data_IF_120447828164
#
_entry.id   IF_120447828164
#
_cell.length_a   1.000
_cell.length_b   1.000
_cell.length_c   1.000
_cell.angle_alpha   90.00
_cell.angle_beta   90.00
_cell.angle_gamma   90.00
#
_symmetry.space_group_name_H-M   'P 1'
#
loop_
_entity.id
_entity.type
_entity.pdbx_description
1 polymer ?
#
# COMPACT_ATOMS: atom_id res chain seq x y z
N UNK A 1 26.24 -32.57 53.61
CA UNK A 1 25.24 -32.53 52.70
C UNK A 1 24.17 -31.27 52.53
N UNK A 2 23.69 -30.31 53.58
CA UNK A 2 23.49 -29.34 53.29
C UNK A 2 23.59 -28.26 52.74
N UNK A 3 24.54 -28.00 52.06
CA UNK A 3 24.94 -27.01 51.41
C UNK A 3 24.94 -26.65 49.86
N UNK A 4 24.46 -27.94 49.29
CA UNK A 4 24.02 -28.00 48.03
C UNK A 4 22.94 -27.68 47.67
N UNK A 5 21.90 -27.91 48.65
CA UNK A 5 20.30 -27.37 48.12
C UNK A 5 20.38 -25.90 48.41
N UNK A 6 20.97 -25.06 48.63
CA UNK A 6 21.00 -22.99 49.10
C UNK A 6 21.89 -23.11 47.59
N UNK A 7 22.88 -23.27 46.74
CA UNK A 7 23.34 -23.12 45.86
C UNK A 7 22.69 -23.31 44.89
N UNK A 8 21.83 -24.03 44.44
CA UNK A 8 21.11 -24.68 43.29
C UNK A 8 19.34 -23.35 43.50
N UNK A 9 19.00 -22.79 44.66
CA UNK A 9 17.71 -22.15 44.94
C UNK A 9 18.62 -20.99 44.67
N UNK A 10 19.64 -20.67 45.11
CA UNK A 10 20.22 -19.41 44.54
C UNK A 10 20.39 -19.05 43.24
N UNK A 11 21.10 -19.75 42.60
CA UNK A 11 21.29 -19.82 40.96
C UNK A 11 19.52 -19.96 40.16
N UNK A 12 18.83 -20.87 41.17
CA UNK A 12 17.24 -20.88 39.97
C UNK A 12 16.60 -19.11 40.70
N UNK A 13 16.91 -18.59 41.48
CA UNK A 13 16.38 -17.33 41.87
C UNK A 13 17.13 -15.72 41.17
N UNK A 14 18.44 -15.91 40.77
CA UNK A 14 19.14 -15.26 39.79
C UNK A 14 18.72 -15.83 38.26
N UNK A 15 18.37 -16.48 38.14
CA UNK A 15 17.61 -16.76 36.73
C UNK A 15 16.21 -16.15 36.35
N UNK A 16 15.65 -16.38 37.21
CA UNK A 16 14.10 -15.23 37.17
C UNK A 16 13.68 -14.03 37.25
N UNK A 17 15.22 -13.63 37.62
CA UNK A 17 15.29 -11.87 37.42
C UNK A 17 15.87 -11.45 36.02
N UNK A 18 16.41 -12.64 34.97
CA UNK A 18 16.13 -12.32 33.78
C UNK A 18 14.84 -12.50 32.89
N UNK A 19 14.20 -11.71 33.17
CA UNK A 19 12.64 -11.13 32.38
C UNK A 19 13.32 -10.12 31.60
N UNK A 20 13.13 -10.69 30.28
CA UNK A 20 13.22 -9.76 29.04
C UNK A 20 12.03 -9.07 29.26
N UNK A 21 12.01 -7.64 29.92
CA UNK A 21 11.38 -6.70 30.16
C UNK A 21 10.90 -6.27 28.68
N UNK A 22 9.82 -6.58 28.09
CA UNK A 22 9.40 -6.65 26.70
C UNK A 22 8.98 -5.13 27.10
N UNK A 23 10.04 -4.26 26.41
CA UNK A 23 9.91 -2.86 25.84
C UNK A 23 8.29 -2.57 25.60
N UNK A 24 7.25 -1.91 26.98
CA UNK A 24 6.38 -1.47 25.91
C UNK A 24 5.96 -0.57 25.18
N UNK A 25 5.52 -1.04 24.10
CA UNK A 25 5.25 -0.01 22.62
C UNK A 25 4.17 1.04 23.30
N UNK A 26 4.57 2.36 23.15
CA UNK A 26 3.57 3.27 23.48
C UNK A 26 2.69 3.53 22.50
N UNK A 27 1.03 3.97 23.30
CA UNK A 27 0.41 4.61 22.43
C UNK A 27 0.22 5.69 22.40
N UNK A 28 0.05 6.35 20.95
CA UNK A 28 -0.22 7.99 20.67
C UNK A 28 -1.53 7.79 20.11
N UNK A 29 -2.11 9.11 20.08
CA UNK A 29 -3.15 9.74 19.67
C UNK A 29 -2.99 10.17 18.28
N UNK A 30 -1.64 10.86 17.91
CA UNK A 30 -1.49 11.62 16.96
C UNK A 30 0.11 11.15 16.90
N UNK A 31 0.88 11.35 15.44
CA UNK A 31 1.77 11.52 14.87
C UNK A 31 2.48 12.31 15.22
N UNK A 32 1.85 14.05 15.73
CA UNK A 32 2.65 14.81 16.01
C UNK A 32 3.25 13.94 17.90
N UNK A 33 2.84 13.21 18.75
CA UNK A 33 3.77 12.76 19.58
C UNK A 33 4.86 11.77 19.47
N UNK A 34 5.07 11.53 18.20
CA UNK A 34 6.59 11.25 18.18
C UNK A 34 7.57 11.55 18.97
N UNK A 35 8.45 10.92 19.57
CA UNK A 35 9.77 11.68 19.90
C UNK A 35 10.69 11.93 18.92
N UNK A 36 10.52 13.31 18.45
CA UNK A 36 11.54 13.47 17.02
C UNK A 36 12.96 13.72 17.78
N UNK A 37 13.53 13.69 18.96
CA UNK A 37 14.60 14.15 19.52
C UNK A 37 15.66 12.41 19.41
N UNK A 38 15.07 11.76 19.23
CA UNK A 38 15.49 10.39 19.39
C UNK A 38 15.94 10.00 18.39
N UNK A 39 17.03 9.84 17.89
CA UNK A 39 17.76 9.22 16.70
C UNK A 39 17.42 7.60 16.91
N UNK A 40 16.96 7.28 15.64
CA UNK A 40 16.97 5.29 15.87
C UNK A 40 15.39 5.30 15.31
N UNK A 41 15.45 3.73 15.35
CA UNK A 41 13.89 3.37 15.39
C UNK A 41 13.46 3.53 16.58
N UNK A 42 11.67 3.31 16.32
CA UNK A 42 10.80 3.73 17.67
C UNK A 42 9.55 3.48 16.72
N UNK A 43 8.77 2.29 17.60
CA UNK A 43 7.53 1.91 17.51
C UNK A 43 6.25 2.47 18.29
N UNK A 44 5.66 2.67 17.83
CA UNK A 44 4.25 3.23 18.72
C UNK A 44 3.10 2.36 17.91
N UNK A 45 1.93 2.49 18.72
CA UNK A 45 0.61 2.03 18.51
C UNK A 45 0.07 3.44 18.49
N UNK A 46 -0.63 3.36 17.17
CA UNK A 46 -1.65 4.96 16.96
C UNK A 46 -2.88 4.36 17.02
N UNK A 47 -3.92 4.94 18.11
CA UNK A 47 -5.42 4.50 18.65
C UNK A 47 -6.12 5.32 17.39
N UNK A 48 -6.56 4.47 16.50
CA UNK A 48 -8.06 4.51 15.82
C UNK A 48 -9.48 4.97 16.06
N UNK A 49 -9.61 4.33 17.89
CA UNK A 49 -10.90 4.35 18.10
C UNK A 49 -11.13 3.40 19.56
N UNK A 50 -11.78 2.92 19.50
CA UNK A 50 -12.86 2.21 20.58
C UNK A 50 -13.19 0.88 19.76
N UNK A 51 -13.00 -0.34 20.20
CA UNK A 51 -14.11 -1.64 19.95
C UNK A 51 -15.31 -1.35 21.08
N UNK A 52 -16.65 -2.53 20.94
CA UNK A 52 -17.12 -2.61 21.83
C UNK A 52 -17.43 -2.68 22.99
N UNK A 53 -16.06 -2.96 23.46
CA UNK A 53 -15.47 -3.54 24.87
C UNK A 53 -15.00 -2.09 25.50
N UNK A 54 -14.83 -0.54 24.52
CA UNK A 54 -14.14 0.46 25.04
C UNK A 54 -12.39 -0.21 24.76
N UNK A 55 -12.30 -0.96 24.34
CA UNK A 55 -10.80 -1.01 24.07
C UNK A 55 -10.58 -0.70 22.83
N UNK A 56 -8.77 -0.37 22.76
CA UNK A 56 -8.61 0.92 21.68
C UNK A 56 -8.20 0.24 20.50
N UNK A 57 -8.44 -0.06 19.58
CA UNK A 57 -8.28 -0.17 18.33
C UNK A 57 -7.06 0.13 17.68
N UNK A 58 -5.58 -0.33 17.80
CA UNK A 58 -4.45 0.09 17.81
C UNK A 58 -4.03 -0.32 16.01
N UNK A 59 -3.36 0.56 15.09
CA UNK A 59 -2.20 0.35 14.08
C UNK A 59 -0.87 0.81 13.89
N UNK A 60 0.13 -0.23 13.80
CA UNK A 60 1.70 -0.43 14.32
C UNK A 60 2.04 0.94 13.12
N UNK A 61 2.95 1.60 14.20
CA UNK A 61 3.76 2.75 13.44
C UNK A 61 5.15 2.46 13.83
N UNK A 62 5.60 2.62 12.74
CA UNK A 62 7.65 2.71 13.25
C UNK A 62 7.78 3.73 12.79
N UNK A 63 8.81 4.33 13.04
CA UNK A 63 9.51 5.76 12.84
C UNK A 63 10.74 5.62 12.91
N UNK A 64 11.89 5.67 11.90
CA UNK A 64 13.02 5.91 11.97
C UNK A 64 13.34 7.67 12.02
N UNK A 65 13.59 8.12 13.07
CA UNK A 65 14.10 9.32 12.97
C UNK A 65 15.50 9.00 12.49
N UNK A 66 15.65 10.01 11.74
CA UNK A 66 17.65 10.36 11.14
C UNK A 66 18.61 11.46 12.12
N UNK A 67 19.38 11.60 12.21
CA UNK A 67 20.60 12.26 12.30
C UNK A 67 20.46 13.98 12.02
N UNK A 68 19.91 13.91 10.96
CA UNK A 68 19.68 15.34 10.64
C UNK A 68 18.39 15.67 10.09
N UNK A 69 18.42 16.71 9.91
CA UNK A 69 16.87 17.65 9.04
C UNK A 69 17.19 17.29 7.69
N UNK A 70 15.83 16.73 7.73
CA UNK A 70 15.29 16.42 6.00
C UNK A 70 13.62 16.46 6.09
N UNK A 71 13.39 15.98 4.91
CA UNK A 71 12.15 15.94 4.85
C UNK A 71 11.42 14.41 5.37
N UNK A 72 10.35 14.14 5.33
CA UNK A 72 9.24 13.10 6.25
C UNK A 72 8.75 12.26 4.31
N UNK A 73 9.72 11.08 4.55
CA UNK A 73 8.76 9.88 4.00
C UNK A 73 7.74 9.05 4.92
N UNK A 74 6.18 9.24 4.20
CA UNK A 74 5.34 8.58 4.95
C UNK A 74 5.68 7.53 3.95
N UNK A 75 5.28 6.30 4.64
CA UNK A 75 4.75 4.43 4.03
C UNK A 75 3.93 4.00 4.70
N UNK A 76 2.67 4.04 3.61
CA UNK A 76 1.49 3.25 3.85
C UNK A 76 1.27 1.82 3.66
N UNK A 77 0.56 0.94 3.56
CA UNK A 77 -0.10 -0.47 3.48
C UNK A 77 -0.62 -1.13 4.06
N UNK A 78 -1.41 -1.80 2.97
CA UNK A 78 -2.78 -2.44 3.42
C UNK A 78 -4.17 -1.40 3.92
N UNK A 79 -4.30 -0.62 3.40
CA UNK A 79 -5.67 0.36 3.56
C UNK A 79 -6.56 -0.74 2.94
N UNK A 80 -6.61 -1.76 2.35
CA UNK A 80 -7.53 -2.35 1.63
C UNK A 80 -6.57 -4.28 2.55
N UNK A 81 -7.44 -4.80 3.08
CA UNK A 81 -6.92 -5.72 3.92
C UNK A 81 -6.28 -6.86 3.33
N UNK A 82 -6.65 -7.00 2.07
CA UNK A 82 -6.04 -8.47 1.41
C UNK A 82 -5.50 -7.79 0.62
N UNK A 83 -4.48 -6.79 0.55
CA UNK A 83 -3.67 -6.48 -0.47
C UNK A 83 -2.65 -5.56 0.36
N UNK A 84 -1.44 -6.96 0.63
CA UNK A 84 -0.46 -7.35 1.72
C UNK A 84 1.27 -6.98 1.31
N UNK A 85 1.77 -7.36 0.15
CA UNK A 85 3.25 -7.15 -0.31
C UNK A 85 3.32 -5.68 0.43
N UNK A 86 2.71 -4.42 0.40
CA UNK A 86 3.66 -3.44 0.85
C UNK A 86 4.08 -3.78 2.60
N UNK A 87 3.06 -4.54 3.20
CA UNK A 87 4.16 -5.28 4.41
C UNK A 87 5.60 -5.23 4.89
N UNK A 88 5.51 -6.37 4.05
CA UNK A 88 7.07 -7.16 4.04
C UNK A 88 8.09 -6.12 3.09
N UNK A 89 7.35 -5.16 2.33
CA UNK A 89 8.21 -4.18 1.83
C UNK A 89 9.00 -2.82 3.06
N UNK A 90 8.27 -2.51 3.54
CA UNK A 90 8.24 -2.02 4.90
C UNK A 90 8.95 -2.44 5.79
N UNK A 91 8.65 -3.69 6.25
CA UNK A 91 9.72 -4.90 7.24
C UNK A 91 11.04 -4.55 6.38
N UNK A 92 11.64 -5.22 5.57
CA UNK A 92 12.51 -5.00 4.96
C UNK A 92 13.28 -3.92 4.74
N UNK A 93 12.57 -3.22 4.28
CA UNK A 93 13.41 -1.83 4.36
C UNK A 93 13.75 -0.88 5.62
N UNK A 94 12.93 -1.06 6.77
CA UNK A 94 13.30 -0.87 7.78
C UNK A 94 14.51 -1.65 9.10
N UNK A 95 14.87 -2.55 8.27
CA UNK A 95 16.01 -3.78 8.56
C UNK A 95 17.45 -3.05 8.20
N UNK A 96 16.83 -2.36 6.99
CA UNK A 96 18.28 -2.15 5.99
C UNK A 96 18.20 -0.73 6.07
N UNK A 97 17.89 -0.02 6.71
CA UNK A 97 18.17 1.83 6.98
C UNK A 97 18.80 1.71 8.54
N UNK A 98 20.82 2.29 8.40
CA UNK A 98 21.38 2.90 9.41
C UNK A 98 20.46 4.27 9.58
N UNK A 99 20.09 4.72 10.45
CA UNK A 99 19.35 6.10 11.35
C UNK A 99 20.32 7.00 11.24
N UNK A 100 21.68 6.92 11.79
CA UNK A 100 22.61 7.62 11.78
C UNK A 100 23.47 8.51 10.48
N UNK A 101 22.80 7.53 9.47
CA UNK A 101 23.14 8.56 7.81
C UNK A 101 21.52 8.40 7.23
N UNK A 102 20.60 8.40 7.94
CA UNK A 102 19.31 8.75 7.53
C UNK A 102 19.32 10.69 8.05
N UNK A 103 18.97 11.35 7.26
CA UNK A 103 18.49 12.90 7.17
C UNK A 103 16.95 12.87 6.51
N UNK A 104 16.28 13.41 7.74
CA UNK A 104 14.96 13.58 8.00
C UNK A 104 14.38 12.49 8.40
N UNK A 105 13.13 11.80 8.38
CA UNK A 105 12.53 10.56 8.59
C UNK A 105 11.98 10.01 7.80
N UNK A 106 11.58 8.57 8.27
CA UNK A 106 10.77 7.85 8.15
C UNK A 106 9.43 7.20 8.74
N UNK A 107 8.14 7.67 8.45
CA UNK A 107 7.17 6.79 8.87
C UNK A 107 6.50 5.90 8.68
N UNK A 108 6.16 4.57 8.70
CA UNK A 108 6.00 3.78 8.11
C UNK A 108 4.91 3.26 9.01
N UNK A 109 3.47 2.84 8.16
CA UNK A 109 2.26 2.43 8.37
C UNK A 109 2.06 0.92 8.00
N UNK A 110 2.87 -0.15 8.61
CA UNK A 110 2.78 -1.79 7.56
C UNK A 110 1.07 -2.22 8.11
N UNK A 111 0.69 -1.92 8.36
CA UNK A 111 -1.32 -2.50 8.35
C UNK A 111 -2.33 -1.05 9.05
N UNK A 112 -2.83 -0.35 7.77
CA UNK A 112 -3.36 0.67 7.98
C UNK A 112 -5.29 0.30 8.56
N UNK A 113 -5.21 -0.44 7.87
CA UNK A 113 -6.62 -1.52 7.81
C UNK A 113 -6.51 -2.72 9.47
N UNK A 114 -6.38 -2.52 10.17
CA UNK A 114 -6.34 -3.69 11.43
C UNK A 114 -7.56 -4.47 11.33
N UNK A 115 -8.60 -3.95 10.96
CA UNK A 115 -10.25 -4.94 10.81
C UNK A 115 -9.92 -5.71 9.58
N UNK A 116 -9.52 -5.00 8.63
CA UNK A 116 -9.55 -5.75 7.21
C UNK A 116 -8.57 -6.67 7.17
N UNK A 117 -7.38 -6.53 7.28
CA UNK A 117 -6.25 -7.51 7.43
C UNK A 117 -7.13 -9.00 8.40
N UNK A 118 -7.31 -8.62 9.55
CA UNK A 118 -8.12 -9.91 10.47
C UNK A 118 -8.95 -10.65 9.83
N UNK A 119 -10.08 -9.77 8.63
CA UNK A 119 -10.94 -10.76 7.87
C UNK A 119 -10.69 -11.02 6.42
N UNK A 120 -9.51 -10.95 5.68
CA UNK A 120 -8.36 -10.96 4.84
C UNK A 120 -9.70 -10.65 3.47
N UNK A 121 -9.92 -9.19 3.91
CA UNK A 121 -11.13 -8.81 2.84
C UNK A 121 -10.46 -7.60 2.78
N UNK A 122 -11.09 -6.39 1.41
CA UNK A 122 -10.87 -5.05 0.65
C UNK A 122 -11.40 -4.16 1.46
N UNK A 123 -12.50 -4.28 2.26
CA UNK A 123 -13.54 -3.48 2.79
C UNK A 123 -13.25 -3.32 3.91
N UNK A 124 -13.66 -2.49 4.99
CA UNK A 124 -13.99 -1.75 6.01
C UNK A 124 -15.15 -2.60 7.28
N UNK A 125 -15.26 -2.77 8.21
CA UNK A 125 -16.35 -3.45 8.71
C UNK A 125 -17.70 -3.12 8.58
N UNK A 126 -17.72 -1.84 7.99
CA UNK A 126 -18.77 -2.03 7.74
C UNK A 126 -19.54 -2.03 6.56
N UNK A 127 -18.54 -2.72 5.63
CA UNK A 127 -18.64 -2.53 4.39
C UNK A 127 -18.49 -1.62 3.18
N UNK A 128 -17.38 -0.63 3.55
CA UNK A 128 -17.29 0.81 2.62
C UNK A 128 -15.83 0.67 2.25
N UNK A 129 -15.44 1.09 1.40
CA UNK A 129 -14.13 1.17 0.76
C UNK A 129 -13.37 2.32 1.19
N UNK A 130 -12.17 2.26 2.23
CA UNK A 130 -12.16 3.55 2.83
C UNK A 130 -11.17 4.15 2.17
N UNK A 131 -10.54 3.62 0.75
CA UNK A 131 -9.84 4.47 -0.31
C UNK A 131 -10.86 5.05 -1.16
N UNK A 132 -12.12 5.45 -0.68
CA UNK A 132 -13.14 6.34 -1.67
C UNK A 132 -13.86 7.36 -0.74
N UNK A 133 -13.46 7.51 0.37
CA UNK A 133 -14.08 8.04 1.42
C UNK A 133 -13.40 9.11 2.01
N UNK A 134 -12.18 9.55 1.62
CA UNK A 134 -11.29 10.40 2.39
C UNK A 134 -12.18 11.80 1.84
N UNK A 135 -11.67 12.95 2.74
CA UNK A 135 -11.24 13.15 3.86
C UNK A 135 -11.61 12.12 4.89
N UNK A 136 -12.69 11.10 5.09
CA UNK A 136 -13.70 10.80 5.92
C UNK A 136 -14.69 12.22 6.61
N UNK A 137 -15.01 11.99 8.37
CA UNK A 137 -15.79 13.17 8.71
C UNK A 137 -16.24 12.25 10.37
N UNK A 138 -15.84 13.80 11.38
CA UNK A 138 -15.54 13.48 12.25
C UNK A 138 -16.84 13.06 13.02
N UNK A 139 -18.28 12.97 12.88
CA UNK A 139 -19.27 12.84 12.73
C UNK A 139 -19.86 11.75 12.35
N UNK A 140 -19.41 11.11 11.45
CA UNK A 140 -19.53 10.36 10.52
C UNK A 140 -19.74 8.85 10.95
N UNK A 141 -20.20 7.82 10.30
CA UNK A 141 -20.27 6.33 10.63
C UNK A 141 -18.54 5.42 10.63
N UNK A 142 -18.56 4.44 11.13
CA UNK A 142 -17.45 3.78 11.32
C UNK A 142 -16.24 3.79 10.44
N UNK A 143 -16.35 3.71 9.32
CA UNK A 143 -15.28 3.97 8.20
C UNK A 143 -15.39 5.92 7.89
N UNK A 144 -16.15 6.27 7.96
CA UNK A 144 -15.94 7.63 7.95
C UNK A 144 -15.36 8.76 8.67
N UNK A 145 -15.15 7.74 10.19
CA UNK A 145 -14.76 8.48 11.54
C UNK A 145 -13.13 7.48 11.42
N UNK A 146 -13.14 6.42 10.62
CA UNK A 146 -11.62 5.78 10.66
C UNK A 146 -10.55 6.69 9.36
N UNK A 147 -11.35 6.66 8.46
CA UNK A 147 -10.71 7.93 7.13
C UNK A 147 -9.93 9.34 7.60
N UNK A 148 -11.28 9.32 8.73
CA UNK A 148 -11.34 10.79 9.06
C UNK A 148 -9.85 10.97 10.07
N UNK A 149 -9.81 10.16 10.99
CA UNK A 149 -8.49 9.93 11.62
C UNK A 149 -7.02 9.52 10.75
N UNK A 150 -7.49 8.77 9.52
CA UNK A 150 -5.87 8.89 8.98
C UNK A 150 -5.87 10.25 8.27
N UNK A 151 -6.82 10.69 7.74
CA UNK A 151 -6.70 11.80 7.39
C UNK A 151 -5.65 13.27 8.46
N UNK A 152 -6.36 13.45 9.58
CA UNK A 152 -6.26 14.14 10.40
C UNK A 152 -4.79 13.85 11.26
N UNK A 153 -4.46 12.67 11.80
CA UNK A 153 -3.60 12.31 12.70
C UNK A 153 -2.31 11.41 12.14
N UNK A 154 -2.29 11.02 10.57
CA UNK A 154 -1.03 10.79 10.20
C UNK A 154 -0.92 11.60 8.47
N UNK A 155 -1.38 12.15 7.58
CA UNK A 155 -1.30 13.01 6.89
C UNK A 155 -0.08 14.21 7.04
N UNK A 156 -0.78 15.14 7.38
CA UNK A 156 -0.22 16.04 8.35
C UNK A 156 1.33 15.66 8.60
N UNK A 157 1.67 14.61 9.43
CA UNK A 157 3.17 14.54 9.20
C UNK A 157 3.89 14.43 8.35
N UNK A 158 3.49 14.12 7.15
CA UNK A 158 4.38 13.85 5.68
C UNK A 158 4.40 14.98 5.14
N UNK A 159 6.01 14.86 4.33
CA UNK A 159 6.03 15.48 3.07
C UNK A 159 6.10 14.92 1.45
N UNK A 160 6.66 13.47 1.82
CA UNK A 160 5.97 12.64 0.80
C UNK A 160 5.49 11.72 1.41
N UNK A 161 4.78 10.94 0.16
CA UNK A 161 4.08 9.61 0.44
C UNK A 161 4.05 8.58 -0.68
N UNK A 162 4.33 7.09 0.09
CA UNK A 162 3.62 6.18 -0.96
C UNK A 162 2.87 5.30 -0.57
N UNK A 163 1.74 5.13 -1.00
CA UNK A 163 0.80 4.61 -1.00
C UNK A 163 0.68 3.61 -1.24
N UNK A 164 0.91 2.04 -0.66
CA UNK A 164 1.68 0.81 -1.38
C UNK A 164 -0.26 -0.37 -1.50
N UNK A 165 0.14 -0.58 -2.46
CA UNK A 165 -1.44 -1.71 -2.92
C UNK A 165 -0.83 -2.77 -3.54
N UNK A 166 -1.95 -3.65 -3.60
CA UNK A 166 -1.67 -5.05 -4.63
C UNK A 166 -3.01 -4.61 -5.91
N UNK A 167 -3.61 -5.43 -6.45
CA UNK A 167 -4.58 -6.14 -7.16
C UNK A 167 -5.32 -6.91 -5.49
N UNK A 168 -6.62 -6.58 -5.61
CA UNK A 168 -7.69 -6.80 -4.58
C UNK A 168 -8.07 -8.59 -4.91
N UNK A 169 -8.63 -9.30 -3.81
CA UNK A 169 -9.17 -10.56 -4.53
C UNK A 169 -9.55 -10.48 -5.72
N UNK A 170 -9.40 -12.15 -6.31
CA UNK A 170 -10.32 -11.87 -7.76
C UNK A 170 -9.66 -11.54 -8.61
N UNK A 171 -7.95 -10.72 -8.66
CA UNK A 171 -7.79 -10.17 -9.61
C UNK A 171 -6.35 -10.72 -9.43
N UNK A 172 -5.71 -10.07 -10.30
CA UNK A 172 -4.00 -9.87 -10.40
C UNK A 172 -3.21 -8.97 -11.14
N UNK A 173 -2.40 -8.07 -10.88
CA UNK A 173 -1.90 -6.73 -11.58
C UNK A 173 -0.10 -7.13 -11.83
N UNK A 174 0.34 -6.20 -12.72
CA UNK A 174 1.26 -5.89 -12.69
C UNK A 174 2.05 -4.87 -11.72
N UNK A 175 3.15 -4.82 -11.48
CA UNK A 175 3.60 -3.69 -10.77
C UNK A 175 3.37 -2.56 -11.47
N UNK A 176 2.75 -1.95 -11.27
CA UNK A 176 2.44 -0.65 -11.44
C UNK A 176 2.20 1.11 -10.64
N UNK A 177 2.77 2.07 -11.02
CA UNK A 177 2.46 3.64 -9.96
C UNK A 177 1.41 4.18 -11.01
N UNK A 178 0.55 4.60 -9.92
CA UNK A 178 -0.54 6.06 -10.60
C UNK A 178 -0.15 7.00 -9.49
N UNK A 179 -0.29 7.85 -10.85
CA UNK A 179 0.19 9.20 -10.15
C UNK A 179 -0.36 10.45 -11.69
N UNK A 180 -0.31 11.55 -10.77
CA UNK A 180 -0.42 13.19 -11.70
C UNK A 180 0.41 12.92 -12.96
N UNK A 181 1.05 12.73 -14.04
CA UNK A 181 1.77 12.77 -14.90
C UNK A 181 1.86 14.30 -15.10
N UNK A 182 1.59 15.49 -14.99
CA UNK A 182 1.71 16.16 -15.50
C UNK A 182 2.57 17.07 -14.05
N UNK A 183 2.57 16.62 -12.85
CA UNK A 183 3.37 16.75 -11.87
C UNK A 183 4.61 15.93 -11.83
N UNK A 184 5.85 16.99 -12.11
CA UNK A 184 7.06 16.68 -12.96
C UNK A 184 7.96 15.95 -11.53
N UNK A 185 7.41 16.34 -10.11
CA UNK A 185 7.94 15.82 -8.97
C UNK A 185 7.16 13.89 -8.97
N UNK A 186 6.03 14.20 -8.74
CA UNK A 186 5.49 12.59 -8.70
C UNK A 186 5.48 11.97 -10.18
N UNK A 187 6.02 12.21 -10.68
CA UNK A 187 6.33 11.59 -12.40
C UNK A 187 7.93 10.73 -12.18
N UNK A 188 8.74 11.16 -11.15
CA UNK A 188 10.00 10.96 -10.85
C UNK A 188 9.94 10.24 -10.21
N UNK A 189 9.27 10.49 -8.46
CA UNK A 189 8.57 9.52 -8.06
C UNK A 189 8.09 8.15 -8.25
N UNK A 190 7.12 8.18 -8.91
CA UNK A 190 6.76 7.10 -10.07
C UNK A 190 8.17 6.67 -10.70
N UNK A 191 8.80 6.85 -11.22
CA UNK A 191 9.95 6.46 -12.30
C UNK A 191 11.16 5.76 -11.25
N UNK A 192 11.12 6.37 -10.38
CA UNK A 192 11.91 5.50 -8.94
C UNK A 192 11.56 4.22 -8.68
N UNK A 193 10.35 4.36 -8.67
CA UNK A 193 9.89 2.69 -8.31
C UNK A 193 10.32 1.46 -9.15
N UNK A 194 10.68 2.14 -10.64
CA UNK A 194 10.71 1.34 -11.76
C UNK A 194 9.84 -0.02 -11.86
N UNK A 195 8.59 0.70 -11.72
CA UNK A 195 7.10 0.27 -12.36
C UNK A 195 7.50 -0.25 -13.03
N UNK A 196 6.49 -1.49 -13.96
CA UNK A 196 6.16 -2.32 -14.74
C UNK A 196 5.62 -1.07 -15.95
N UNK A 197 4.79 -0.54 -15.85
CA UNK A 197 3.47 0.38 -15.89
C UNK A 197 3.77 2.06 -15.46
N UNK A 198 3.62 2.73 -15.49
CA UNK A 198 3.19 4.17 -14.96
C UNK A 198 1.71 4.39 -15.72
N UNK A 199 0.73 4.94 -14.82
CA UNK A 199 -0.18 5.24 -15.41
C UNK A 199 -0.58 6.54 -14.61
N UNK A 200 -0.72 7.01 -15.83
CA UNK A 200 -1.69 8.97 -15.69
C UNK A 200 -3.04 8.39 -15.01
N UNK A 201 -3.71 9.37 -13.83
CA UNK A 201 -3.81 9.16 -12.86
C UNK A 201 -4.17 10.78 -11.82
N UNK A 202 -4.87 12.19 -12.53
CA UNK A 202 -5.00 13.22 -12.18
C UNK A 202 -5.60 13.06 -10.64
N UNK A 203 -6.63 12.12 -10.08
CA UNK A 203 -7.82 12.09 -9.29
C UNK A 203 -8.77 13.10 -10.11
N UNK A 204 -10.15 13.15 -9.33
CA UNK A 204 -11.02 13.86 -9.52
C UNK A 204 -10.88 14.91 -8.72
N UNK A 205 -10.47 16.04 -9.18
CA UNK A 205 -10.00 17.37 -8.94
C UNK A 205 -11.55 17.96 -9.28
N UNK A 206 -12.65 17.72 -9.03
CA UNK A 206 -13.44 18.94 -8.89
C UNK A 206 -13.57 19.61 -8.11
N UNK A 207 -13.35 20.88 -8.57
CA UNK A 207 -13.19 22.24 -7.14
C UNK A 207 -14.64 22.13 -7.16
N UNK A 208 -15.39 21.80 -5.78
CA UNK A 208 -17.07 21.91 -5.28
C UNK A 208 -17.37 20.36 -4.79
N UNK A 209 -17.31 19.39 -6.04
CA UNK A 209 -17.97 17.92 -5.62
C UNK A 209 -17.27 17.81 -4.15
N UNK A 210 -18.45 16.64 -3.46
CA UNK A 210 -18.68 16.37 -2.16
C UNK A 210 -18.38 15.11 -2.98
N UNK A 211 -17.18 14.63 -3.60
CA UNK A 211 -16.45 13.21 -3.78
C UNK A 211 -15.79 12.71 -3.21
N UNK A 212 -16.04 11.54 -2.68
CA UNK A 212 -15.23 10.67 -2.38
C UNK A 212 -13.77 10.42 -2.62
N UNK A 213 -12.93 11.02 -2.00
CA UNK A 213 -11.53 10.56 -2.50
C UNK A 213 -10.12 9.33 -2.30
N UNK A 214 -9.32 9.19 -2.29
CA UNK A 214 -8.37 8.12 -2.18
C UNK A 214 -6.95 8.93 -1.46
N UNK A 215 -6.59 8.56 -0.21
CA UNK A 215 -5.85 8.45 0.49
C UNK A 215 -4.87 9.17 -0.09
N UNK A 216 -4.32 8.81 -1.38
CA UNK A 216 -3.12 9.72 -2.80
C UNK A 216 -4.37 11.33 -2.82
N UNK A 217 -5.14 11.10 -3.14
CA UNK A 217 -5.82 12.27 -3.89
C UNK A 217 -5.82 13.30 -2.14
N UNK A 218 -6.27 12.74 -1.32
CA UNK A 218 -6.52 14.04 -0.46
C UNK A 218 -5.24 14.20 0.06
N UNK A 219 -4.19 13.66 -0.05
CA UNK A 219 -2.70 13.58 0.47
C UNK A 219 -2.15 14.65 -0.71
N UNK A 220 -2.01 14.56 -2.00
CA UNK A 220 -1.95 15.81 -2.63
C UNK A 220 -2.60 16.83 -2.39
N UNK A 221 -4.28 16.96 -2.11
CA UNK A 221 -4.64 17.78 -1.94
C UNK A 221 -4.71 19.35 -0.85
N UNK A 222 -3.35 18.62 0.29
CA UNK A 222 -3.14 18.81 1.24
C UNK A 222 -1.71 19.17 1.16
N UNK A 223 -0.83 19.46 -0.49
CA UNK A 223 0.24 19.34 -0.70
C UNK A 223 1.33 18.33 -0.76
N UNK A 224 1.04 17.19 0.16
CA UNK A 224 1.98 16.27 -0.04
C UNK A 224 2.30 15.70 -1.03
N UNK A 225 3.75 15.67 -1.61
CA UNK A 225 4.34 14.65 -2.66
C UNK A 225 3.43 12.96 -3.02
N UNK A 226 2.18 12.91 -3.55
CA UNK A 226 1.82 11.20 -2.96
C UNK A 226 1.31 10.53 -4.33
N UNK A 227 1.96 9.27 -4.01
CA UNK A 227 2.15 8.55 -5.11
C UNK A 227 1.01 7.37 -4.92
N UNK A 228 0.45 5.93 -5.65
CA UNK A 228 0.20 4.61 -5.32
C UNK A 228 1.18 3.94 -5.98
N UNK A 229 1.54 2.68 -5.73
CA UNK A 229 2.26 1.87 -6.35
C UNK A 229 1.67 0.61 -5.96
N UNK A 230 1.05 -0.41 -6.92
CA UNK A 230 0.26 -1.83 -6.82
C UNK A 230 1.99 -3.07 -6.94
N UNK A 231 1.61 -3.44 -6.24
CA UNK A 231 2.78 -4.29 -6.06
C UNK A 231 2.01 -6.16 -5.92
N UNK A 232 1.58 -5.98 -7.71
CA UNK A 232 1.19 -7.02 -8.21
C UNK A 232 0.15 -8.09 -6.70
N UNK A 233 -0.04 -9.21 -6.78
CA UNK A 233 -1.30 -9.90 -6.09
C UNK A 233 -1.89 -9.95 -5.06
N UNK A 234 -3.00 -9.98 -4.48
CA UNK A 234 -3.67 -9.83 -3.24
C UNK A 234 -3.34 -11.25 -2.68
N UNK A 235 -3.75 -10.85 -1.16
CA UNK A 235 -3.67 -12.37 0.39
C UNK A 235 -2.06 -13.02 -0.02
N UNK A 236 -1.17 -12.97 -0.29
CA UNK A 236 0.00 -13.57 -0.68
C UNK A 236 1.46 -12.47 -0.78
N UNK A 237 2.72 -12.98 0.12
CA UNK A 237 3.57 -12.04 0.04
C UNK A 237 4.46 -12.52 -0.97
N UNK A 238 4.62 -11.92 -2.56
CA UNK A 238 6.03 -12.06 -3.55
C UNK A 238 6.95 -11.17 -2.76
N UNK A 239 8.34 -12.28 -2.99
CA UNK A 239 9.67 -12.18 -3.03
C UNK A 239 9.82 -10.99 -3.92
N UNK A 240 9.86 -11.23 -5.59
CA UNK A 240 9.99 -10.39 -6.10
C UNK A 240 9.69 -9.10 -6.23
N UNK A 241 8.57 -9.06 -5.82
CA UNK A 241 7.60 -7.87 -5.48
C UNK A 241 8.38 -6.80 -4.48
N UNK A 242 8.25 -7.27 -3.64
CA UNK A 242 9.08 -7.54 -2.19
C UNK A 242 10.48 -6.63 -2.31
N UNK A 243 11.18 -7.06 -3.16
CA UNK A 243 13.11 -6.50 -3.56
C UNK A 243 12.57 -5.55 -4.35
N UNK A 244 11.67 -5.52 -5.39
CA UNK A 244 11.45 -4.49 -6.67
C UNK A 244 10.86 -2.94 -5.14
N UNK A 245 10.29 -3.53 -4.91
CA UNK A 245 9.19 -2.02 -3.69
C UNK A 245 10.33 -1.53 -2.62
N UNK A 246 11.50 -2.16 -2.29
CA UNK A 246 12.08 -2.01 -1.44
C UNK A 246 13.43 -1.19 -2.14
N UNK A 247 13.80 -1.61 -3.47
CA UNK A 247 14.86 -0.98 -4.50
C UNK A 247 13.88 0.33 -4.55
N UNK A 248 12.57 0.49 -4.73
CA UNK A 248 12.14 1.49 -5.37
C UNK A 248 11.94 2.72 -3.80
N UNK A 249 11.71 2.50 -3.10
CA UNK A 249 12.01 3.19 -1.54
C UNK A 249 13.20 3.50 -1.83
N UNK A 250 14.39 2.83 -1.46
CA UNK A 250 15.84 3.47 -1.44
C UNK A 250 15.89 4.36 -2.91
N UNK A 251 15.54 4.31 -3.55
CA UNK A 251 16.00 5.13 -4.83
C UNK A 251 15.23 6.57 -4.61
N UNK A 252 14.10 6.16 -3.95
CA UNK A 252 13.51 7.71 -3.18
C UNK A 252 14.32 8.24 -2.23
N UNK A 253 14.87 7.68 -1.21
CA UNK A 253 15.33 8.16 -0.16
C UNK A 253 16.38 8.90 -0.68
N UNK A 254 17.83 8.13 -1.36
CA UNK A 254 18.25 8.88 -2.42
C UNK A 254 18.48 10.30 -3.34
N UNK A 255 17.18 10.12 -4.14
CA UNK A 255 17.03 10.93 -4.98
C UNK A 255 16.44 12.64 -4.02
N UNK A 256 16.00 12.09 -2.78
CA UNK A 256 15.63 12.63 -1.68
C UNK A 256 16.42 13.55 -0.79
N UNK A 257 17.86 13.38 -1.30
CA UNK A 257 19.37 13.09 -0.63
C UNK A 257 19.09 13.29 0.80
N UNK A 258 17.71 12.06 1.36
CA UNK A 258 17.80 11.52 2.85
C UNK A 258 18.72 10.14 2.86
N UNK A 259 19.11 9.25 2.01
CA UNK A 259 19.76 8.21 2.06
C UNK A 259 20.53 7.41 1.19
N UNK A 260 21.70 7.71 0.72
CA UNK A 260 22.84 7.26 -0.01
C UNK A 260 22.48 8.29 -1.11
N UNK A 261 22.84 7.65 -2.79
CA UNK A 261 22.89 8.89 -3.52
C UNK A 261 22.46 8.17 -4.92
N UNK A 262 21.81 9.05 -6.09
CA UNK A 262 21.31 8.17 -7.19
C UNK A 262 21.60 9.80 -8.47
N UNK A 263 21.83 8.95 -9.66
CA UNK A 263 22.22 10.18 -10.56
C UNK A 263 20.74 9.94 -11.12
N UNK A 264 19.92 10.58 -11.10
CA UNK A 264 18.73 10.39 -11.80
C UNK A 264 18.47 10.59 -13.54
N UNK A 265 19.84 11.33 -13.90
CA UNK A 265 20.41 11.80 -15.50
C UNK A 265 20.40 10.55 -15.41
N UNK A 266 20.72 9.54 -15.45
CA UNK A 266 21.52 7.95 -15.68
C UNK A 266 20.63 7.35 -14.90
N UNK A 267 19.20 7.48 -14.61
CA UNK A 267 18.19 6.11 -14.30
C UNK A 267 17.29 6.18 -15.26
N UNK A 268 17.48 4.30 -15.47
CA UNK A 268 16.85 3.88 -16.64
C UNK A 268 15.49 3.95 -16.06
N UNK A 269 14.88 4.01 -17.19
CA UNK A 269 13.08 4.60 -17.40
C UNK A 269 12.70 3.51 -18.51
N UNK A 270 12.07 1.91 -17.93
CA UNK A 270 11.94 1.41 -19.10
C UNK A 270 10.31 0.62 -18.76
N UNK A 271 9.66 1.72 -18.03
CA UNK A 271 8.26 1.84 -18.05
C UNK A 271 7.38 1.36 -19.70
N UNK A 272 6.34 1.43 -19.10
CA UNK A 272 5.46 1.59 -20.39
C UNK A 272 4.28 2.76 -19.64
N UNK A 273 4.03 3.72 -20.66
CA UNK A 273 3.19 5.01 -20.25
C UNK A 273 1.91 4.87 -20.95
N UNK A 274 1.06 4.59 -19.76
CA UNK A 274 -0.52 4.81 -19.73
C UNK A 274 -0.66 5.86 -19.62
N UNK A 275 -1.94 6.71 -20.52
CA UNK A 275 -2.58 7.85 -20.29
C UNK A 275 -3.92 7.87 -19.77
N UNK A 276 -4.56 6.85 -19.86
CA UNK A 276 -5.66 6.26 -19.20
C UNK A 276 -5.83 4.78 -19.09
N UNK A 277 -6.46 4.49 -18.58
CA UNK A 277 -7.19 2.78 -18.35
C UNK A 277 -8.72 2.69 -18.22
N UNK A 278 -9.05 1.62 -18.08
CA UNK A 278 -10.10 1.24 -17.49
C UNK A 278 -10.30 -0.68 -18.01
N UNK A 279 -11.30 -0.53 -17.05
CA UNK A 279 -11.81 -2.34 -16.94
C UNK A 279 -12.58 -3.29 -18.13
N UNK A 280 -12.71 -3.51 -18.90
CA UNK A 280 -13.61 -4.35 -19.87
C UNK A 280 -14.46 -5.36 -18.95
N UNK A 281 -15.48 -5.51 -19.26
CA UNK A 281 -16.74 -6.49 -18.34
C UNK A 281 -17.02 -7.13 -19.11
N UNK A 282 -17.48 -8.54 -18.41
CA UNK A 282 -18.52 -9.50 -18.70
C UNK A 282 -19.87 -8.81 -19.26
N UNK A 283 -20.54 -9.40 -20.55
CA UNK A 283 -22.08 -8.77 -21.09
C UNK A 283 -22.25 -10.17 -20.20
N UNK A 284 -21.99 -11.13 -20.37
CA UNK A 284 -22.71 -12.61 -20.13
C UNK A 284 -21.72 -13.51 -18.76
N UNK A 285 -23.03 -13.80 -18.18
CA UNK A 285 -22.54 -14.92 -16.81
C UNK A 285 -22.29 -16.16 -17.57
N UNK A 286 -20.88 -16.45 -16.84
CA UNK A 286 -20.25 -17.94 -17.00
C UNK A 286 -19.19 -18.25 -16.55
N UNK A 287 -18.24 -19.37 -17.01
CA UNK A 287 -17.19 -19.28 -16.44
C UNK A 287 -16.03 -18.87 -17.43
N UNK A 288 -15.05 -18.24 -16.88
CA UNK A 288 -14.49 -16.84 -17.39
C UNK A 288 -12.85 -17.61 -17.75
N UNK A 289 -12.68 -17.70 -18.58
CA UNK A 289 -11.18 -18.09 -18.83
C UNK A 289 -10.24 -16.29 -20.06
N UNK A 290 -9.18 -16.07 -19.24
CA UNK A 290 -8.37 -15.10 -19.34
C UNK A 290 -7.06 -15.21 -20.19
N UNK A 291 -6.77 -15.84 -21.25
CA UNK A 291 -5.37 -16.42 -21.85
C UNK A 291 -4.59 -15.24 -22.04
N UNK A 292 -4.97 -13.94 -21.88
CA UNK A 292 -3.81 -12.84 -21.94
C UNK A 292 -2.82 -12.86 -21.06
N UNK A 293 -1.77 -12.45 -20.91
CA UNK A 293 -0.62 -12.06 -19.80
C UNK A 293 -0.60 -10.90 -19.51
N UNK A 294 -0.17 -10.97 -18.46
CA UNK A 294 0.38 -9.33 -17.65
C UNK A 294 1.17 -8.71 -18.38
N UNK A 295 1.22 -7.43 -18.87
CA UNK A 295 2.07 -6.39 -19.76
C UNK A 295 1.96 -7.36 -21.18
N UNK A 296 1.25 -7.90 -21.64
CA UNK A 296 1.09 -8.23 -23.27
C UNK A 296 0.28 -6.88 -23.71
N UNK A 297 0.97 -6.60 -24.79
CA UNK A 297 0.43 -5.52 -25.47
C UNK A 297 -0.69 -6.19 -26.76
N UNK A 298 -1.73 -5.72 -27.12
CA UNK A 298 -2.89 -5.86 -27.05
C UNK A 298 -2.80 -5.19 -28.88
N UNK A 299 -3.41 -5.58 -30.09
CA UNK A 299 -4.13 -4.91 -31.09
C UNK A 299 -5.67 -5.40 -30.84
N UNK A 300 -6.33 -4.05 -31.24
CA UNK A 300 -7.81 -4.45 -31.64
C UNK A 300 -8.03 -5.64 -32.23
N UNK A 301 -8.97 -5.91 -31.41
CA UNK A 301 -9.38 -7.15 -32.02
C UNK A 301 -8.74 -8.14 -31.05
N UNK A 302 -7.49 -8.25 -30.41
CA UNK A 302 -7.16 -9.39 -30.01
C UNK A 302 -8.04 -10.33 -29.25
N UNK A 303 -8.30 -11.26 -29.33
CA UNK A 303 -9.04 -12.30 -28.27
C UNK A 303 -8.74 -12.35 -26.21
N UNK A 304 -9.69 -11.46 -25.73
CA UNK A 304 -8.85 -11.02 -24.45
C UNK A 304 -9.71 -12.27 -23.47
N UNK A 305 -10.65 -12.78 -24.10
CA UNK A 305 -11.50 -13.75 -23.25
C UNK A 305 -11.80 -14.45 -24.13
N UNK A 306 -12.58 -15.74 -22.94
CA UNK A 306 -13.63 -17.02 -23.36
C UNK A 306 -14.56 -17.27 -22.28
N UNK A 307 -15.88 -16.97 -21.99
CA UNK A 307 -16.94 -17.30 -21.40
C UNK A 307 -17.66 -18.73 -22.01
N UNK A 308 -17.77 -19.29 -20.80
CA UNK A 308 -18.64 -20.76 -21.36
C UNK A 308 -19.74 -20.95 -20.29
N UNK A 309 -20.74 -21.73 -20.71
CA UNK A 309 -21.92 -21.92 -19.56
C UNK A 309 -21.73 -23.48 -18.82
N UNK A 310 -22.57 -23.64 -18.28
CA UNK A 310 -22.54 -24.43 -17.08
C UNK A 310 -22.07 -26.09 -18.19
N UNK A 311 -22.49 -26.03 -19.44
CA UNK A 311 -22.64 -27.49 -20.17
C UNK A 311 -21.03 -27.03 -20.75
N UNK A 312 -20.01 -26.33 -20.75
CA UNK A 312 -18.74 -26.49 -20.88
C UNK A 312 -18.82 -25.50 -22.73
N UNK A 313 -19.85 -25.54 -23.68
CA UNK A 313 -20.30 -24.66 -24.24
C UNK A 313 -20.01 -23.13 -24.33
N UNK A 314 -18.92 -22.45 -25.41
CA UNK A 314 -18.84 -21.45 -25.94
C UNK A 314 -19.75 -20.45 -26.22
N UNK A 315 -20.12 -19.64 -25.09
CA UNK A 315 -21.47 -18.77 -24.69
C UNK A 315 -20.98 -17.42 -25.35
N UNK A 316 -19.53 -16.62 -25.35
CA UNK A 316 -19.02 -15.36 -25.71
C UNK A 316 -17.61 -15.51 -25.36
N UNK A 317 -17.54 -14.73 -27.10
CA UNK A 317 -15.59 -14.30 -26.71
C UNK A 317 -15.39 -12.56 -27.16
N UNK A 318 -14.91 -12.49 -25.85
CA UNK A 318 -14.45 -11.04 -26.23
C UNK A 318 -12.97 -10.79 -26.61
N UNK A 319 -12.81 -9.16 -27.63
CA UNK A 319 -12.11 -9.09 -27.64
C UNK A 319 -11.77 -7.39 -27.63
N UNK A 320 -10.10 -7.40 -27.49
CA UNK A 320 -9.84 -5.78 -27.03
C UNK A 320 -10.57 -4.66 -27.84
N UNK A 321 -11.35 -3.95 -27.57
CA UNK A 321 -11.70 -2.81 -28.37
C UNK A 321 -10.66 -1.42 -28.89
N UNK A 322 -9.52 -1.83 -28.23
CA UNK A 322 -8.37 -1.01 -28.89
C UNK A 322 -6.74 -1.76 -29.00
N UNK A 323 -6.06 -0.92 -29.27
CA UNK A 323 -4.84 -0.80 -29.00
C UNK A 323 -4.19 -0.78 -27.57
N UNK A 324 -3.19 -1.54 -26.36
CA UNK A 324 -3.48 -1.16 -25.53
C UNK A 324 -2.41 -2.47 -24.40
N UNK A 325 -2.23 -2.47 -23.63
CA UNK A 325 -1.49 -2.97 -22.21
C UNK A 325 -1.82 -3.62 -21.49
N UNK A 326 -2.07 -5.13 -21.14
CA UNK A 326 -2.77 -5.75 -19.88
C UNK A 326 -2.13 -5.06 -18.59
N UNK A 327 -2.85 -4.62 -17.77
CA UNK A 327 -2.39 -3.69 -16.61
C UNK A 327 -2.38 -4.88 -15.35
N UNK A 328 -3.96 -5.46 -15.60
CA UNK A 328 -3.87 -6.43 -14.71
C UNK A 328 -5.39 -7.50 -15.18
N UNK A 329 -5.59 -8.41 -14.46
CA UNK A 329 -6.84 -9.25 -15.22
C UNK A 329 -7.76 -10.12 -14.03
N UNK A 330 -8.80 -10.45 -14.35
CA UNK A 330 -9.72 -11.10 -13.61
C UNK A 330 -8.77 -12.38 -13.28
N UNK A 331 -9.20 -13.18 -11.95
CA UNK A 331 -8.17 -14.59 -11.83
C UNK A 331 -9.73 -15.41 -11.34
N UNK A 332 -10.48 -14.79 -11.29
CA UNK A 332 -12.33 -15.06 -10.38
C UNK A 332 -12.79 -15.67 -11.99
N UNK A 333 -12.42 -17.53 -11.72
CA UNK A 333 -13.18 -18.07 -13.00
C UNK A 333 -14.32 -17.68 -13.11
N UNK A 334 -15.30 -17.90 -12.24
CA UNK A 334 -16.95 -18.02 -12.30
C UNK A 334 -17.83 -16.29 -11.73
N UNK A 335 -18.12 -15.90 -12.78
CA UNK A 335 -18.72 -14.55 -12.57
C UNK A 335 -19.92 -14.36 -13.52
N UNK A 336 -20.43 -12.89 -13.14
CA UNK A 336 -22.08 -12.82 -13.20
C UNK A 336 -21.57 -11.88 -14.60
N UNK A 337 -22.84 -11.32 -15.45
CA UNK A 337 -22.49 -9.98 -16.04
C UNK A 337 -22.37 -8.98 -15.27
N UNK A 338 -21.65 -8.17 -15.87
CA UNK A 338 -20.84 -6.90 -14.86
C UNK A 338 -19.53 -7.15 -14.19
N UNK A 339 -18.66 -8.99 -14.04
CA UNK A 339 -18.05 -9.06 -13.66
C UNK A 339 -16.43 -8.95 -15.18
N UNK A 340 -15.46 -8.45 -14.18
CA UNK A 340 -14.31 -8.12 -14.83
C UNK A 340 -13.49 -8.95 -15.76
N UNK A 341 -13.15 -8.42 -16.98
CA UNK A 341 -11.90 -9.58 -17.53
C UNK A 341 -10.89 -9.08 -17.47
N UNK A 342 -10.14 -7.69 -17.80
CA UNK A 342 -8.90 -7.34 -17.60
C UNK A 342 -9.04 -5.57 -17.85
N UNK A 343 -8.16 -4.39 -17.56
CA UNK A 343 -7.73 -3.54 -17.33
C UNK A 343 -6.92 -3.60 -18.31
N UNK A 344 -7.47 -2.73 -19.49
CA UNK A 344 -6.50 -2.17 -20.65
C UNK A 344 -5.95 -0.60 -20.19
N UNK A 345 -4.79 -0.41 -20.43
CA UNK A 345 -3.50 0.56 -20.28
C UNK A 345 -4.14 1.16 -22.27
N UNK A 346 -3.77 2.45 -22.19
CA UNK A 346 -3.75 2.84 -23.28
C UNK A 346 -2.76 4.24 -23.03
N UNK A 347 -1.73 4.16 -24.30
CA UNK A 347 -0.45 4.89 -23.85
C UNK A 347 -0.96 5.75 -24.68
#
# INVERSE_FOLDING_TARGET
MKYSNYFILTFLLLISFLSFSQKVVPIIKNLSEINKEQIGTQNYWLEMGTNTYNFPILIPVVVIQGSSNGPTLGLTAAIHGDELNGIPIIHKLLSSIDAKRLKGRIIALPGVNAYSIQNDQRRFIDDEDLNRIFPGKIDGDRSQQYAYKINERVLPSLNIHIDMHTASFGRVNSMYARVDSSNDTLRILAKLQQPDIILNSKGASTVGAKTSSTMREEATAKGIQSITVEYGNPQVFQRDMTERGVKGVLNTLAWLNMYGTIDIAKFEDNAIYCKKSYWIYMEEGGFLEVPVALKQHLQKGDKIAIVRNAFGSIIKEYFSPEDGVVIGKSTNPANMSGGRIIQLGIE
#
